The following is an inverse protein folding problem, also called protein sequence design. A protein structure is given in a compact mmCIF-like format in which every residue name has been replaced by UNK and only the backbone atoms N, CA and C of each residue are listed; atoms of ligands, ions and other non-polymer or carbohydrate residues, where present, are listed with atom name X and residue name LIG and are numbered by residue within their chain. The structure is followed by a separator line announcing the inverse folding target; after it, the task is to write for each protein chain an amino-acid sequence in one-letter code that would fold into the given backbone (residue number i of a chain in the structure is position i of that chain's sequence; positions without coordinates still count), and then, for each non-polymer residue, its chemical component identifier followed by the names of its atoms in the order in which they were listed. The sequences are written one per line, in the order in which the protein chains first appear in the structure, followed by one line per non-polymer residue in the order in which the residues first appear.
data_IF_641985190339
#
_entry.id   IF_641985190339
#
_cell.length_a   1.000
_cell.length_b   1.000
_cell.length_c   1.000
_cell.angle_alpha   90.00
_cell.angle_beta   90.00
_cell.angle_gamma   90.00
#
_symmetry.space_group_name_H-M   'P 1'
#
loop_
_entity.id
_entity.type
_entity.pdbx_description
1 polymer ?
#
# COMPACT_ATOMS: atom_id res chain seq x y z
N UNK A 1 1.33 14.73 6.52
CA UNK A 1 2.84 14.67 7.54
C UNK A 1 3.05 13.38 7.29
N UNK A 2 2.45 12.25 7.46
CA UNK A 2 3.08 11.07 7.27
C UNK A 2 3.91 10.25 6.29
N UNK A 3 3.07 10.83 4.96
CA UNK A 3 3.70 10.37 3.65
C UNK A 3 4.41 11.58 2.49
N UNK A 4 4.77 12.43 3.25
CA UNK A 4 6.15 13.53 3.09
C UNK A 4 7.46 12.83 3.54
N UNK A 5 6.99 12.14 4.93
CA UNK A 5 8.13 11.53 5.60
C UNK A 5 8.47 10.52 5.31
N UNK A 6 7.53 9.43 4.54
CA UNK A 6 7.74 8.27 3.90
C UNK A 6 8.62 8.66 2.06
N UNK A 7 7.74 9.59 1.49
CA UNK A 7 8.41 10.15 0.16
C UNK A 7 10.17 9.89 -0.29
N UNK A 8 10.83 10.93 0.29
CA UNK A 8 12.30 10.28 0.48
C UNK A 8 12.50 9.16 0.35
N UNK A 9 12.68 8.36 1.60
CA UNK A 9 13.33 6.87 1.95
C UNK A 9 12.19 6.01 0.56
N UNK A 10 11.25 5.98 0.19
CA UNK A 10 10.56 5.33 -1.25
C UNK A 10 11.89 5.74 -2.20
N UNK A 11 11.94 6.99 -2.59
CA UNK A 11 12.75 7.45 -3.39
C UNK A 11 14.53 6.41 -3.48
N UNK A 12 14.62 6.65 -2.10
CA UNK A 12 16.04 6.11 -1.69
C UNK A 12 16.04 4.18 -1.99
N UNK A 13 15.11 3.82 -2.11
CA UNK A 13 14.82 2.46 -2.41
C UNK A 13 14.10 2.29 -3.73
N UNK A 14 13.87 3.15 -4.78
CA UNK A 14 13.42 2.73 -6.19
C UNK A 14 14.53 2.55 -6.92
N UNK A 15 14.23 0.89 -7.40
CA UNK A 15 15.22 0.25 -8.38
C UNK A 15 14.95 0.03 -9.63
N UNK A 16 13.85 0.67 -10.17
CA UNK A 16 13.25 0.99 -11.25
C UNK A 16 13.81 1.26 -12.18
N UNK A 17 14.54 2.38 -11.95
CA UNK A 17 15.41 3.46 -12.94
C UNK A 17 14.20 4.87 -13.54
N UNK A 18 13.23 4.65 -13.14
CA UNK A 18 12.18 5.23 -13.40
C UNK A 18 12.00 6.46 -12.20
N UNK A 19 11.95 7.87 -12.10
CA UNK A 19 11.52 8.20 -10.95
C UNK A 19 9.88 8.26 -10.88
N UNK A 20 9.10 8.05 -9.76
CA UNK A 20 8.29 8.20 -9.14
C UNK A 20 7.12 9.63 -9.01
N UNK A 21 6.27 9.76 -9.40
CA UNK A 21 5.66 11.11 -8.99
C UNK A 21 5.19 11.07 -7.97
N UNK A 22 4.95 10.79 -6.70
CA UNK A 22 4.36 10.48 -5.64
C UNK A 22 3.48 11.66 -5.19
N UNK A 23 2.04 11.25 -5.09
CA UNK A 23 1.03 12.24 -5.23
C UNK A 23 0.01 10.95 -4.05
N UNK A 24 -0.67 11.55 -2.91
CA UNK A 24 -1.43 11.28 -1.83
C UNK A 24 -2.98 11.92 -1.97
N UNK A 25 -3.94 11.52 -2.12
CA UNK A 25 -5.07 11.75 -2.40
C UNK A 25 -5.65 11.00 -1.28
N UNK A 26 -6.51 12.12 -0.40
CA UNK A 26 -7.10 11.78 0.70
C UNK A 26 -9.00 11.42 0.11
N UNK A 27 -8.93 11.15 -0.27
CA UNK A 27 -10.90 10.44 -0.72
C UNK A 27 -11.52 10.12 0.63
N UNK A 28 -12.55 11.19 0.61
CA UNK A 28 -13.67 11.16 1.59
C UNK A 28 -14.66 10.31 1.03
N UNK A 29 -14.14 9.08 2.25
CA UNK A 29 -15.73 8.02 1.91
C UNK A 29 -15.86 7.26 3.39
N UNK A 30 -16.20 6.26 3.65
CA UNK A 30 -16.65 5.01 5.09
C UNK A 30 -16.19 4.11 4.98
N UNK A 31 -15.54 3.81 3.30
CA UNK A 31 -14.79 2.71 3.03
C UNK A 31 -13.56 2.54 3.70
N UNK A 32 -13.18 1.46 4.14
CA UNK A 32 -11.93 0.87 4.88
C UNK A 32 -10.68 0.70 3.51
N UNK A 33 -10.58 1.35 3.10
CA UNK A 33 -9.50 1.12 1.34
C UNK A 33 -8.51 2.52 1.61
N UNK A 34 -7.37 1.74 0.65
CA UNK A 34 -5.97 2.41 0.35
C UNK A 34 -5.85 1.79 -0.96
N UNK A 35 -4.89 2.70 -1.87
CA UNK A 35 -4.64 1.87 -2.55
C UNK A 35 -3.37 3.02 -3.47
N UNK A 36 -2.34 2.13 -4.43
CA UNK A 36 -1.53 2.69 -4.97
C UNK A 36 -1.49 2.14 -6.45
N UNK A 37 -1.22 3.30 -7.30
CA UNK A 37 -1.27 3.50 -9.15
C UNK A 37 0.28 2.60 -9.49
N UNK A 38 0.36 2.29 -10.80
CA UNK A 38 1.64 2.29 -11.12
C UNK A 38 2.17 4.31 -11.87
N UNK A 39 3.44 4.16 -11.25
CA UNK A 39 4.40 5.75 -11.07
C UNK A 39 3.82 6.80 -9.92
N UNK A 40 3.02 6.51 -8.82
CA UNK A 40 3.38 6.94 -7.80
C UNK A 40 2.01 7.24 -7.09
N UNK A 41 0.95 7.24 -7.38
CA UNK A 41 -0.46 7.86 -7.44
C UNK A 41 -0.95 7.01 -5.77
N UNK A 42 -1.58 7.95 -5.28
CA UNK A 42 -2.31 7.05 -3.91
C UNK A 42 -3.14 7.42 -3.35
N UNK A 43 -3.79 6.86 -2.79
CA UNK A 43 -4.88 7.10 -2.18
C UNK A 43 -5.18 7.11 -0.80
N UNK A 44 -5.75 7.73 0.16
CA UNK A 44 -6.01 7.11 1.35
C UNK A 44 -7.96 7.54 1.90
N UNK A 45 -8.65 6.47 2.10
CA UNK A 45 -10.02 6.93 2.42
C UNK A 45 -10.10 7.41 3.82
N UNK A 46 -10.79 8.31 3.90
CA UNK A 46 -10.88 8.68 4.81
C UNK A 46 -11.92 7.56 6.73
N UNK A 47 -12.69 6.76 5.83
CA UNK A 47 -12.96 5.78 6.40
C UNK A 47 -12.22 4.66 7.48
N UNK A 48 -11.13 4.30 6.47
CA UNK A 48 -10.08 3.54 7.09
C UNK A 48 -9.35 3.78 7.85
N UNK A 49 -9.34 5.70 8.36
CA UNK A 49 -7.87 6.49 8.97
C UNK A 49 -9.35 6.38 10.17
N UNK A 50 -10.48 6.97 10.07
CA UNK A 50 -10.94 7.35 10.96
C UNK A 50 -12.08 6.36 12.03
N UNK A 51 -11.99 5.15 10.98
CA UNK A 51 -13.04 3.49 11.56
C UNK A 51 -12.29 3.32 11.99
N UNK A 52 -11.28 2.82 11.80
CA UNK A 52 -10.15 1.96 12.27
C UNK A 52 -9.29 2.89 13.79
N UNK A 53 -9.46 4.32 13.44
CA UNK A 53 -8.91 5.17 14.48
C UNK A 53 -6.97 4.90 14.46
N UNK A 54 -6.81 4.82 13.24
CA UNK A 54 -5.32 5.16 12.98
C UNK A 54 -4.07 5.79 13.42
N UNK A 55 -3.08 5.60 14.12
CA UNK A 55 -1.93 6.15 14.60
C UNK A 55 -1.20 7.03 13.41
N UNK A 56 -0.69 7.70 13.11
CA UNK A 56 0.64 8.09 12.63
C UNK A 56 1.21 6.88 12.26
N UNK A 57 2.04 6.13 13.22
CA UNK A 57 2.62 4.80 12.73
C UNK A 57 2.11 3.74 11.63
N UNK A 58 0.43 3.69 12.24
CA UNK A 58 -0.41 2.51 11.75
C UNK A 58 -0.78 3.36 9.94
N UNK A 59 -0.51 4.35 10.17
CA UNK A 59 -1.01 5.08 8.41
C UNK A 59 0.38 4.84 7.91
N UNK A 60 1.35 4.75 8.67
CA UNK A 60 2.85 4.54 7.93
C UNK A 60 2.94 3.33 7.36
N UNK A 61 2.33 2.54 8.27
CA UNK A 61 2.43 0.75 7.91
C UNK A 61 1.72 0.63 6.60
N UNK A 62 0.41 1.65 6.28
CA UNK A 62 -0.35 1.23 5.23
C UNK A 62 0.22 1.53 3.95
N UNK A 63 0.51 2.92 4.37
CA UNK A 63 1.21 3.85 3.16
C UNK A 63 2.52 3.24 2.61
N UNK A 64 3.33 2.45 3.47
CA UNK A 64 5.08 1.88 3.20
C UNK A 64 4.36 0.40 2.76
N UNK A 65 3.25 0.14 2.66
CA UNK A 65 2.61 -1.18 2.20
C UNK A 65 2.14 -1.04 0.76
N UNK A 66 1.92 -0.14 0.49
CA UNK A 66 1.06 0.44 -0.99
C UNK A 66 2.17 0.94 -1.70
N UNK A 67 3.27 1.72 -1.45
CA UNK A 67 4.48 2.15 -1.49
C UNK A 67 5.19 1.35 -2.00
N UNK A 68 5.43 0.00 -1.78
CA UNK A 68 5.94 -1.55 -2.26
C UNK A 68 5.67 -2.05 -2.87
N UNK A 69 4.07 -2.04 -3.29
CA UNK A 69 3.67 -2.54 -4.35
C UNK A 69 3.82 -1.48 -5.87
N UNK A 70 3.97 -0.15 -5.56
CA UNK A 70 4.22 0.55 -6.99
C UNK A 70 5.73 0.47 -7.21
N UNK A 71 7.03 0.35 -5.96
CA UNK A 71 8.04 0.35 -5.93
C UNK A 71 8.48 -1.07 -6.55
N UNK A 72 7.89 -2.26 -6.45
CA UNK A 72 7.99 -3.52 -6.75
C UNK A 72 7.01 -3.51 -8.24
N UNK A 73 6.46 -2.93 -8.69
CA UNK A 73 5.99 -2.44 -9.74
C UNK A 73 4.63 -3.91 -9.66
N UNK A 74 4.37 -4.57 -8.86
CA UNK A 74 3.41 -5.65 -8.49
C UNK A 74 1.66 -5.18 -9.58
N UNK A 75 1.25 -3.66 -9.54
CA UNK A 75 -0.21 -3.32 -10.16
C UNK A 75 0.71 -3.68 -11.35
N UNK A 76 1.66 -2.81 -12.31
CA UNK A 76 1.87 -3.14 -13.54
C UNK A 76 2.13 -4.41 -13.59
N UNK A 77 2.76 -5.24 -13.27
CA UNK A 77 2.43 -6.84 -13.96
C UNK A 77 1.25 -7.22 -14.06
N UNK A 78 0.04 -7.32 -12.92
CA UNK A 78 -0.69 -7.62 -12.73
C UNK A 78 -1.75 -7.11 -13.99
N UNK A 79 -1.88 -5.71 -14.47
CA UNK A 79 -2.13 -4.79 -15.94
C UNK A 79 -1.86 -5.36 -16.85
N UNK A 80 -0.47 -5.60 -16.73
CA UNK A 80 0.01 -6.38 -18.33
C UNK A 80 -0.10 -7.81 -18.39
N UNK A 81 -0.49 -8.69 -17.38
CA UNK A 81 -0.91 -9.49 -17.52
C UNK A 81 -2.44 -9.90 -18.08
N UNK A 82 -3.28 -8.76 -18.12
CA UNK A 82 -4.60 -8.73 -18.60
C UNK A 82 -4.61 -8.66 -20.04
N UNK A 83 -3.05 -7.46 -20.40
CA UNK A 83 -2.80 -6.63 -21.69
C UNK A 83 -2.55 -7.80 -22.67
N UNK A 84 -2.55 -8.81 -22.00
CA UNK A 84 -1.64 -10.24 -22.76
C UNK A 84 -2.73 -11.10 -23.10
N UNK A 85 -3.99 -11.12 -22.14
CA UNK A 85 -5.14 -11.87 -22.28
C UNK A 85 -6.43 -11.60 -22.91
N UNK A 86 -6.18 -10.68 -23.99
CA UNK A 86 -7.20 -9.80 -25.15
C UNK A 86 -8.06 -8.95 -24.32
N UNK A 87 -7.71 -7.73 -23.08
CA UNK A 87 -8.35 -6.62 -23.44
C UNK A 87 -7.41 -5.70 -24.26
N UNK A 88 -7.80 -5.07 -24.92
CA UNK A 88 -7.26 -4.17 -25.97
C UNK A 88 -6.58 -3.61 -25.19
N UNK A 89 -5.21 -2.70 -25.92
CA UNK A 89 -4.06 -2.01 -26.02
C UNK A 89 -4.83 -0.26 -25.49
N UNK A 90 -5.87 -0.34 -25.71
CA UNK A 90 -6.85 0.90 -25.29
C UNK A 90 -7.44 1.44 -24.13
N UNK A 91 -7.55 0.42 -23.35
CA UNK A 91 -7.01 0.32 -21.50
C UNK A 91 -6.05 1.08 -20.78
N UNK A 92 -4.98 0.70 -21.41
CA UNK A 92 -3.67 0.96 -20.59
C UNK A 92 -3.15 2.38 -21.06
N UNK A 93 -3.31 3.01 -22.30
CA UNK A 93 -3.16 4.38 -22.63
C UNK A 93 -4.14 5.11 -22.10
N UNK A 94 -5.39 5.05 -21.61
CA UNK A 94 -6.14 5.45 -20.73
C UNK A 94 -5.78 5.86 -19.32
N UNK A 95 -5.60 4.51 -18.60
CA UNK A 95 -4.71 4.26 -17.29
C UNK A 95 -3.19 4.81 -17.20
N UNK A 96 -2.39 5.31 -17.76
CA UNK A 96 -1.21 5.84 -17.77
C UNK A 96 -0.82 7.36 -17.86
N UNK A 97 -2.17 7.85 -18.68
CA UNK A 97 -1.87 8.92 -19.28
C UNK A 97 -3.25 10.31 -18.91
N UNK A 98 -3.12 10.89 -18.42
CA UNK A 98 -4.17 12.24 -18.00
C UNK A 98 -5.52 11.69 -17.40
N UNK A 99 -6.08 12.87 -16.59
CA UNK A 99 -6.87 14.04 -16.04
C UNK A 99 -7.90 13.33 -15.00
N UNK A 100 -8.34 13.90 -14.06
CA UNK A 100 -9.34 13.82 -13.24
C UNK A 100 -10.19 13.01 -12.84
N UNK A 101 -10.20 11.87 -14.31
CA UNK A 101 -11.76 10.81 -14.08
C UNK A 101 -10.43 9.09 -13.75
N UNK A 102 -9.35 9.50 -13.78
CA UNK A 102 -8.49 8.43 -13.33
C UNK A 102 -8.52 7.58 -11.80
N UNK A 103 -9.74 8.32 -10.61
CA UNK A 103 -9.99 7.77 -9.63
C UNK A 103 -11.27 6.70 -9.92
N UNK A 104 -11.98 6.32 -10.45
CA UNK A 104 -12.88 5.28 -10.97
C UNK A 104 -12.32 4.42 -11.70
N UNK A 105 -11.12 4.36 -12.75
CA UNK A 105 -11.14 3.50 -13.58
C UNK A 105 -10.13 3.17 -12.75
N UNK A 106 -9.36 3.35 -12.16
CA UNK A 106 -8.05 2.91 -11.40
C UNK A 106 -8.73 2.38 -10.25
N UNK A 107 -9.37 2.35 -9.70
CA UNK A 107 -10.33 1.47 -8.75
C UNK A 107 -10.74 0.20 -8.91
N UNK A 108 -11.72 0.43 -10.26
CA UNK A 108 -12.21 -0.93 -11.07
C UNK A 108 -10.97 -1.83 -11.22
N UNK A 109 -10.06 -1.25 -12.07
CA UNK A 109 -9.02 -2.56 -12.57
C UNK A 109 -7.97 -3.03 -11.79
N UNK A 110 -8.16 -1.94 -10.25
CA UNK A 110 -6.88 -2.56 -9.45
C UNK A 110 -7.76 -3.54 -7.96
N UNK A 111 -9.41 -3.03 -7.98
CA UNK A 111 -10.29 -3.80 -7.17
C UNK A 111 -10.87 -5.37 -8.04
N UNK A 112 -10.04 -6.09 -8.95
CA UNK A 112 -10.55 -6.55 -9.43
C UNK A 112 -10.15 -8.13 -9.55
N UNK A 113 -8.84 -7.84 -9.12
CA UNK A 113 -7.79 -8.91 -8.49
C UNK A 113 -6.85 -9.12 -7.30
N UNK A 114 -6.94 -9.83 -6.16
CA UNK A 114 -6.08 -9.64 -4.83
C UNK A 114 -4.88 -10.17 -5.52
N UNK A 115 -3.39 -9.70 -4.91
CA UNK A 115 -2.16 -9.54 -5.04
C UNK A 115 -1.93 -11.24 -4.47
N UNK A 116 -0.82 -11.42 -5.14
CA UNK A 116 -0.79 -13.21 -4.89
C UNK A 116 0.09 -13.15 -3.65
N UNK A 117 0.07 -14.39 -2.39
CA UNK A 117 0.56 -14.22 -1.23
C UNK A 117 1.86 -14.00 -1.20
N UNK A 118 2.84 -14.05 -2.58
CA UNK A 118 4.86 -13.30 -2.38
C UNK A 118 4.31 -12.12 -2.63
N UNK A 119 3.57 -11.26 -3.72
CA UNK A 119 2.98 -9.95 -3.51
C UNK A 119 3.20 -9.43 -2.33
N UNK A 120 2.25 -10.23 -1.50
CA UNK A 120 1.81 -9.41 -0.07
C UNK A 120 2.38 -9.26 0.95
N UNK A 121 3.86 -10.54 0.76
CA UNK A 121 4.90 -10.71 1.69
C UNK A 121 5.92 -9.40 1.36
N UNK A 122 6.43 -9.47 0.29
CA UNK A 122 7.08 -8.62 -0.43
C UNK A 122 6.64 -7.50 0.00
N UNK A 123 5.36 -6.86 -0.52
CA UNK A 123 4.90 -5.58 -0.04
C UNK A 123 5.14 -5.26 1.83
N UNK A 124 4.65 -5.99 2.59
CA UNK A 124 5.00 -6.27 4.00
C UNK A 124 6.20 -6.41 4.61
N UNK A 125 7.14 -7.06 3.65
CA UNK A 125 8.50 -7.15 4.47
C UNK A 125 9.32 -5.14 3.86
N UNK A 126 8.78 -4.90 2.66
CA UNK A 126 9.43 -3.81 2.00
C UNK A 126 8.66 -2.22 3.16
N UNK A 127 7.24 -2.26 2.81
CA UNK A 127 6.81 -1.98 3.63
C UNK A 127 7.14 -1.29 5.51
N UNK A 128 7.77 -2.41 5.89
CA UNK A 128 7.81 -2.44 7.38
C UNK A 128 9.40 -1.74 7.33
N UNK A 129 10.39 -1.88 6.42
CA UNK A 129 11.43 -1.32 5.93
C UNK A 129 11.35 0.03 5.81
N UNK A 130 10.45 0.46 4.91
CA UNK A 130 10.16 1.68 5.01
C UNK A 130 9.96 2.68 5.97
N UNK A 131 8.80 1.90 6.68
CA UNK A 131 8.32 3.08 7.71
C UNK A 131 9.81 3.22 8.79
N UNK A 132 10.10 2.14 9.18
CA UNK A 132 11.27 1.63 10.11
C UNK A 132 12.84 2.88 9.72
N UNK A 133 12.88 3.12 8.51
CA UNK A 133 13.13 4.11 7.88
C UNK A 133 12.84 5.60 7.54
N UNK A 134 11.81 5.99 8.03
CA UNK A 134 11.35 7.15 8.11
C UNK A 134 10.82 7.62 9.72
N UNK A 135 11.46 6.69 10.22
CA UNK A 135 11.21 7.36 12.14
C UNK A 135 9.82 6.49 12.30
N UNK A 136 9.04 5.50 11.78
CA UNK A 136 7.80 5.27 12.20
C UNK A 136 8.18 3.63 12.91
N UNK A 137 6.95 3.34 13.94
CA UNK A 137 7.55 2.35 14.65
C UNK A 137 6.44 1.00 14.10
N UNK A 138 7.89 0.04 13.33
CA UNK A 138 7.44 -1.17 12.71
C UNK A 138 6.46 -2.18 13.60
N UNK A 139 6.44 -2.00 14.66
CA UNK A 139 5.57 -2.56 15.63
C UNK A 139 3.86 -2.80 15.42
N UNK A 140 3.74 -1.10 14.69
CA UNK A 140 2.36 -0.74 13.97
C UNK A 140 1.81 -1.37 12.76
N UNK A 141 2.84 -1.89 12.42
CA UNK A 141 2.55 -3.20 11.04
C UNK A 141 1.42 -4.01 11.63
N UNK A 142 1.81 -4.57 12.67
CA UNK A 142 0.82 -5.66 13.30
C UNK A 142 -0.38 -5.30 14.03
N UNK A 143 -0.29 -3.81 14.65
CA UNK A 143 -1.54 -3.68 14.98
C UNK A 143 -2.59 -3.50 14.07
N UNK A 144 -2.01 -2.49 12.61
CA UNK A 144 -3.03 -2.28 11.60
C UNK A 144 -3.67 -3.01 11.27
N UNK A 145 -2.88 -4.32 11.20
CA UNK A 145 -3.34 -5.78 10.17
C UNK A 145 -4.41 -6.60 11.27
N UNK A 146 -4.58 -6.73 12.49
CA UNK A 146 -4.95 -6.93 13.93
C UNK A 146 -6.44 -6.27 13.69
N UNK A 147 -6.35 -4.88 13.53
CA UNK A 147 -7.56 -4.01 13.28
C UNK A 147 -8.42 -4.27 12.41
N UNK A 148 -7.55 -4.49 11.02
CA UNK A 148 -8.33 -4.88 9.68
C UNK A 148 -9.57 -5.87 9.94
N UNK A 149 -8.46 -7.29 10.39
CA UNK A 149 -9.18 -8.28 10.73
C UNK A 149 -10.39 -8.15 11.77
N UNK A 150 -10.20 -7.63 12.94
CA UNK A 150 -11.12 -7.23 13.87
C UNK A 150 -12.39 -6.55 12.99
N UNK A 151 -12.36 -5.75 12.28
CA UNK A 151 -13.76 -5.30 11.67
C UNK A 151 -14.07 -6.00 10.55
N UNK A 152 -13.55 -6.99 10.21
CA UNK A 152 -14.03 -7.91 9.22
C UNK A 152 -15.21 -8.53 9.63
N UNK A 153 -15.49 -9.04 10.90
CA UNK A 153 -16.62 -9.61 11.22
C UNK A 153 -17.68 -8.89 11.44
N UNK A 154 -17.47 -7.61 11.14
CA UNK A 154 -19.06 -6.58 11.22
C UNK A 154 -19.13 -5.76 10.07
N UNK A 155 -18.44 -5.64 9.10
CA UNK A 155 -18.26 -4.35 7.96
C UNK A 155 -17.52 -4.93 6.69
N UNK A 156 -17.95 -5.03 5.45
CA UNK A 156 -17.12 -4.90 4.56
C UNK A 156 -15.73 -4.40 4.16
N UNK A 157 -14.51 -4.81 4.59
CA UNK A 157 -13.46 -4.45 4.58
C UNK A 157 -12.67 -4.03 3.27
N UNK A 158 -12.96 -3.23 2.68
CA UNK A 158 -12.48 -3.40 1.08
C UNK A 158 -11.41 -3.97 0.51
N UNK A 159 -10.30 -3.01 1.47
CA UNK A 159 -8.91 -3.33 1.02
C UNK A 159 -8.12 -4.66 1.75
N UNK A 160 -9.31 -5.51 1.98
CA UNK A 160 -9.16 -7.08 2.49
C UNK A 160 -9.56 -7.39 0.82
N UNK A 161 -9.82 -7.31 0.03
CA UNK A 161 -10.42 -8.18 -1.61
C UNK A 161 -9.08 -7.90 -2.09
N UNK A 162 -8.28 -6.97 -1.70
CA UNK A 162 -7.08 -6.95 -2.64
C UNK A 162 -6.17 -7.27 -2.03
N UNK A 163 -5.86 -7.11 -0.84
CA UNK A 163 -4.90 -7.23 0.16
C UNK A 163 -4.77 -8.15 1.46
N UNK A 164 -5.75 -9.71 0.55
CA UNK A 164 -6.40 -10.50 1.84
C UNK A 164 -5.46 -10.74 3.38
N UNK A 165 -5.64 -10.50 4.07
CA UNK A 165 -4.95 -10.76 5.22
C UNK A 165 -5.12 -12.11 6.05
N UNK A 166 -4.40 -12.34 6.92
CA UNK A 166 -4.21 -13.83 7.38
C UNK A 166 -3.03 -14.17 8.12
N UNK A 167 -3.21 -14.35 9.53
CA UNK A 167 -2.04 -15.03 10.55
C UNK A 167 -0.49 -15.16 10.13
N UNK A 168 -0.47 -15.73 9.22
CA UNK A 168 0.72 -15.79 8.61
C UNK A 168 1.35 -15.06 8.17
N UNK A 169 0.92 -14.06 7.72
CA UNK A 169 1.48 -12.24 7.33
C UNK A 169 2.01 -11.72 8.38
N UNK A 170 0.86 -11.72 9.59
CA UNK A 170 1.33 -10.79 10.96
C UNK A 170 2.72 -11.46 11.67
N UNK A 171 2.57 -12.83 11.40
CA UNK A 171 3.94 -13.53 12.04
C UNK A 171 5.00 -13.57 11.54
N UNK A 172 4.76 -13.66 10.21
CA UNK A 172 5.98 -13.11 9.48
C UNK A 172 6.43 -11.56 9.40
N UNK A 173 5.65 -10.38 9.92
CA UNK A 173 5.96 -9.32 9.87
C UNK A 173 6.82 -9.16 11.46
N UNK A 174 5.89 -9.85 12.41
CA UNK A 174 6.72 -10.36 13.73
C UNK A 174 7.88 -10.68 14.21
N UNK A 175 8.53 -11.99 13.34
CA UNK A 175 10.01 -12.15 12.80
C UNK A 175 11.07 -11.02 12.09
N UNK A 176 10.26 -10.22 11.34
CA UNK A 176 10.98 -9.13 10.89
C UNK A 176 11.60 -7.93 12.03
N UNK A 177 11.01 -7.44 12.86
CA UNK A 177 10.68 -6.97 14.06
C UNK A 177 12.02 -6.74 14.79
N UNK A 178 12.91 -7.98 14.98
CA UNK A 178 14.15 -7.44 15.62
C UNK A 178 15.31 -6.96 14.28
N UNK A 179 15.42 -7.22 13.01
CA UNK A 179 15.84 -6.45 11.85
C UNK A 179 15.53 -4.96 11.84
N UNK A 180 14.29 -4.84 11.87
CA UNK A 180 13.71 -2.89 11.56
C UNK A 180 14.02 -2.17 12.52
N UNK A 181 13.51 -2.53 14.27
CA UNK A 181 13.40 -2.12 15.35
C UNK A 181 14.59 -1.40 15.78
N UNK A 182 16.25 -1.34 15.00
CA UNK A 182 17.31 -0.74 15.14
C UNK A 182 17.18 -0.02 14.48
N UNK A 183 16.73 0.21 12.97
CA UNK A 183 16.39 1.33 11.73
C UNK A 183 15.68 2.37 12.42
N UNK A 184 14.62 1.67 13.23
CA UNK A 184 13.38 2.56 13.81
C UNK A 184 14.41 3.75 14.73
N UNK A 185 14.79 3.00 15.77
CA UNK A 185 15.44 3.67 16.80
C UNK A 185 16.64 5.00 17.16
N UNK A 186 17.42 4.49 15.09
CA UNK A 186 18.02 5.37 15.07
C UNK A 186 17.49 6.83 13.91
N UNK A 187 15.91 6.79 13.35
CA UNK A 187 15.56 7.17 12.90
C UNK A 187 13.95 7.87 13.63
N UNK A 188 14.14 7.47 14.48
CA UNK A 188 12.98 7.80 15.44
C UNK A 188 13.16 9.44 16.02
N UNK A 189 11.99 10.42 15.91
CA UNK A 189 11.92 11.58 16.54
C UNK A 189 11.12 11.65 17.87
#
# INVERSE_FOLDING_TARGET
QVFNRMVPVANADNRTGIPFDWQMNVLRSDELNAWAMPGGKMAVYTGMVERLQLTDDEIAAVIGHEMTHALLEHSKKAIGGQVLTGLGGSILAGAVGLDGNLVGVGTDLLATKPFSRHQESEADAGGVRLMAQAGYNPQAAISVWEKMNRAQGGSQVAILSTHPANNTRIEAIRRMLPEVMPIYHQNKR
#
